data_IF_907851130662
#
_entry.id   IF_907851130662
#
_cell.length_a   1.000
_cell.length_b   1.000
_cell.length_c   1.000
_cell.angle_alpha   90.00
_cell.angle_beta   90.00
_cell.angle_gamma   90.00
#
_symmetry.space_group_name_H-M   'P 1'
#
loop_
_entity.id
_entity.type
_entity.pdbx_description
1 polymer ?
#
# COMPACT_ATOMS: atom_id res chain seq x y z
N UNK A 1 7.60 -20.96 24.38
CA UNK A 1 6.53 -21.20 23.46
C UNK A 1 6.37 -21.88 22.31
N UNK A 2 6.73 -23.32 22.29
CA UNK A 2 6.36 -24.62 21.41
C UNK A 2 4.75 -24.16 20.67
N UNK A 3 3.95 -23.76 21.60
CA UNK A 3 2.57 -23.18 20.90
C UNK A 3 2.16 -22.15 19.89
N UNK A 4 3.85 -21.13 19.64
CA UNK A 4 3.22 -20.06 18.65
C UNK A 4 4.23 -20.78 17.98
N UNK A 5 5.12 -21.18 17.66
CA UNK A 5 5.15 -22.26 15.90
C UNK A 5 4.48 -22.39 15.06
N UNK A 6 5.40 -21.72 14.02
CA UNK A 6 4.05 -21.96 12.38
C UNK A 6 3.36 -23.46 12.44
N UNK A 7 1.67 -23.54 12.77
CA UNK A 7 1.40 -24.44 12.41
C UNK A 7 -0.19 -24.34 11.55
N UNK A 8 -1.08 -25.18 11.24
CA UNK A 8 -2.25 -25.00 10.86
C UNK A 8 -3.29 -24.27 11.14
N UNK A 9 -3.25 -24.16 13.00
CA UNK A 9 -4.13 -23.78 13.63
C UNK A 9 -3.38 -21.85 14.56
N UNK A 10 -2.13 -21.93 13.62
CA UNK A 10 -1.73 -19.95 13.74
C UNK A 10 -2.66 -18.91 13.79
N UNK A 11 -3.93 -18.98 13.05
CA UNK A 11 -4.97 -18.02 13.11
C UNK A 11 -5.90 -18.12 14.44
N UNK A 12 -5.69 -19.47 14.94
CA UNK A 12 -6.41 -19.73 16.15
C UNK A 12 -6.10 -19.93 17.21
N UNK A 13 -4.63 -20.68 17.85
CA UNK A 13 -3.88 -20.50 18.93
C UNK A 13 -3.91 -19.28 19.74
N UNK A 14 -3.67 -19.15 21.18
CA UNK A 14 -3.14 -18.49 22.03
C UNK A 14 -2.15 -18.41 22.75
N UNK A 15 -1.52 -17.46 23.53
CA UNK A 15 -0.28 -17.68 24.53
C UNK A 15 -1.06 -18.49 25.44
N UNK A 16 0.39 -19.11 26.39
CA UNK A 16 0.00 -19.83 27.76
C UNK A 16 -1.10 -21.30 27.39
N UNK A 17 -1.15 -21.90 26.18
CA UNK A 17 -1.97 -22.72 26.26
C UNK A 17 -3.35 -22.38 26.35
N UNK A 18 -4.08 -21.35 25.35
CA UNK A 18 -5.19 -20.62 24.84
C UNK A 18 -5.44 -19.60 26.24
N UNK A 19 -4.65 -19.36 27.21
CA UNK A 19 -4.99 -18.88 28.62
C UNK A 19 -5.12 -17.10 28.11
N UNK A 20 -4.22 -16.31 27.18
CA UNK A 20 -4.03 -15.37 26.74
C UNK A 20 -4.28 -14.75 25.70
N UNK A 21 -3.42 -14.40 24.78
CA UNK A 21 -3.91 -13.24 24.01
C UNK A 21 -3.55 -14.06 22.85
N UNK A 22 -4.59 -14.14 21.75
CA UNK A 22 -4.23 -15.04 20.35
C UNK A 22 -2.90 -14.89 19.62
N UNK A 23 -2.39 -15.62 19.78
CA UNK A 23 -0.80 -15.38 19.18
C UNK A 23 -0.66 -14.33 17.67
N UNK A 24 -1.35 -14.58 16.63
CA UNK A 24 -1.61 -13.68 15.49
C UNK A 24 -1.95 -12.02 16.01
N UNK A 25 -2.38 -11.33 17.35
CA UNK A 25 -2.28 -10.24 17.82
C UNK A 25 -0.40 -9.59 18.59
N UNK A 26 0.02 -10.73 18.89
CA UNK A 26 0.78 -10.73 19.36
C UNK A 26 2.60 -10.17 18.56
N UNK A 27 2.28 -10.56 17.50
CA UNK A 27 3.09 -10.63 16.34
C UNK A 27 3.17 -9.43 15.98
N UNK A 28 4.54 -8.81 15.57
CA UNK A 28 4.90 -7.30 15.16
C UNK A 28 4.88 -7.56 13.54
N UNK A 29 3.87 -8.76 13.11
CA UNK A 29 3.45 -8.08 11.52
C UNK A 29 3.79 -7.37 11.25
N UNK A 30 4.62 -6.63 10.33
CA UNK A 30 4.50 -5.58 9.34
C UNK A 30 3.06 -6.02 7.90
N UNK A 31 2.54 -5.19 7.79
CA UNK A 31 1.30 -5.87 6.26
C UNK A 31 2.29 -5.21 5.20
N UNK A 32 2.15 -6.22 4.32
CA UNK A 32 2.53 -5.94 2.94
C UNK A 32 0.96 -5.47 1.67
N UNK A 33 0.62 -4.75 1.74
CA UNK A 33 -0.09 -4.36 0.54
C UNK A 33 0.34 -4.17 -0.93
N UNK A 34 -0.48 -5.21 -1.79
CA UNK A 34 -0.09 -5.98 -3.20
C UNK A 34 -1.41 -5.25 -3.89
N UNK A 35 -0.92 -4.53 -5.03
CA UNK A 35 -2.02 -4.16 -5.57
C UNK A 35 -2.15 -4.74 -7.32
N UNK A 36 -3.12 -5.70 -7.33
CA UNK A 36 -3.08 -6.55 -8.36
C UNK A 36 -4.75 -6.09 -8.75
N UNK A 37 -4.85 -6.96 -10.03
CA UNK A 37 -6.31 -6.92 -10.45
C UNK A 37 -7.00 -8.29 -10.22
N UNK A 38 -6.86 -9.30 -9.68
CA UNK A 38 -7.06 -10.41 -8.81
C UNK A 38 -6.55 -11.34 -7.84
N UNK A 39 -7.31 -11.94 -7.32
CA UNK A 39 -6.22 -12.74 -6.04
C UNK A 39 -6.02 -13.61 -6.47
N UNK A 40 -5.09 -14.21 -7.56
CA UNK A 40 -4.29 -14.87 -8.10
C UNK A 40 -2.88 -15.01 -7.65
N UNK A 41 -2.28 -16.53 -7.47
CA UNK A 41 -0.96 -16.26 -7.34
C UNK A 41 0.10 -15.58 -8.58
N UNK A 42 -0.84 -15.94 -10.14
CA UNK A 42 -0.18 -14.74 -11.03
C UNK A 42 -0.35 -13.54 -10.98
N UNK A 43 -1.13 -13.00 -10.39
CA UNK A 43 -1.57 -11.37 -10.36
C UNK A 43 -0.70 -11.11 -9.57
N UNK A 44 -0.93 -11.59 -8.37
CA UNK A 44 -0.04 -11.52 -6.97
C UNK A 44 1.48 -11.12 -7.17
N UNK A 45 2.03 -12.12 -8.19
CA UNK A 45 3.80 -11.95 -8.42
C UNK A 45 3.73 -10.87 -9.56
N UNK A 46 2.88 -10.84 -10.42
CA UNK A 46 3.13 -9.79 -11.43
C UNK A 46 2.64 -8.54 -10.91
N UNK A 47 2.16 -7.97 -9.88
CA UNK A 47 2.35 -6.77 -9.13
C UNK A 47 3.41 -6.59 -8.14
N UNK A 48 3.72 -7.34 -7.97
CA UNK A 48 4.92 -7.27 -7.07
C UNK A 48 6.31 -7.21 -7.72
N UNK A 49 6.24 -7.53 -9.36
CA UNK A 49 7.00 -7.24 -10.04
C UNK A 49 6.86 -6.01 -10.62
N UNK A 50 6.21 -5.50 -11.05
CA UNK A 50 5.75 -4.13 -10.99
C UNK A 50 5.75 -3.04 -9.86
N UNK A 51 6.25 -3.44 -8.83
CA UNK A 51 6.70 -2.90 -7.77
C UNK A 51 5.53 -2.00 -7.36
N UNK A 52 4.18 -2.33 -7.69
CA UNK A 52 2.87 -1.94 -7.14
C UNK A 52 2.74 -2.06 -5.98
N UNK A 53 3.43 -1.90 -4.60
CA UNK A 53 3.93 -2.91 -3.59
C UNK A 53 3.93 -1.95 -2.29
N UNK A 54 3.36 -2.16 -1.21
CA UNK A 54 4.40 -0.99 -0.09
C UNK A 54 3.80 -2.15 1.34
N UNK A 55 4.57 -1.82 2.38
CA UNK A 55 4.95 -2.55 3.67
C UNK A 55 4.63 -1.70 4.60
N UNK A 56 3.97 -1.72 5.76
CA UNK A 56 3.68 -0.90 6.95
C UNK A 56 4.18 -1.73 8.12
N UNK A 57 4.88 -1.27 9.33
CA UNK A 57 5.45 -2.00 10.44
C UNK A 57 3.99 -1.57 11.57
N UNK A 58 3.23 -0.56 11.30
CA UNK A 58 2.24 0.35 12.49
C UNK A 58 0.82 0.34 11.56
N UNK A 59 -0.10 1.77 11.68
CA UNK A 59 -0.82 1.96 10.82
C UNK A 59 -1.58 1.18 9.93
N UNK A 60 -1.96 0.56 9.84
CA UNK A 60 -2.65 -0.50 8.80
C UNK A 60 -3.72 0.50 7.81
N UNK A 61 -3.01 1.59 6.67
CA UNK A 61 -2.95 2.32 5.65
C UNK A 61 -3.58 1.59 4.18
N UNK A 62 -4.05 2.12 3.62
CA UNK A 62 -4.46 1.76 2.34
C UNK A 62 -3.94 2.91 1.63
N UNK A 63 -2.30 3.06 0.43
CA UNK A 63 -2.27 4.13 -0.35
C UNK A 63 -2.00 4.06 -1.48
N UNK A 64 -2.85 5.10 -2.60
CA UNK A 64 -2.57 4.62 -3.89
C UNK A 64 -1.46 6.07 -4.43
N UNK A 65 -0.87 5.69 -5.07
CA UNK A 65 0.29 6.75 -5.62
C UNK A 65 0.11 7.06 -6.90
N UNK A 66 -0.07 7.84 -7.90
CA UNK A 66 0.35 7.99 -9.14
C UNK A 66 1.42 9.60 -9.53
N UNK A 67 2.21 9.51 -10.37
CA UNK A 67 2.50 10.85 -10.86
C UNK A 67 2.40 10.82 -12.74
N UNK A 68 2.32 11.89 -12.94
CA UNK A 68 2.18 12.29 -14.69
C UNK A 68 2.08 13.88 -14.72
N UNK A 69 1.69 14.50 -15.98
CA UNK A 69 1.79 15.42 -16.06
C UNK A 69 0.03 15.85 -16.49
N UNK A 70 -0.73 15.32 -16.55
CA UNK A 70 -2.06 15.34 -16.80
C UNK A 70 -3.17 14.64 -16.09
N UNK A 71 -3.02 15.13 -14.56
CA UNK A 71 -3.52 15.32 -13.33
C UNK A 71 -3.88 16.75 -13.19
N UNK A 72 -5.61 16.74 -13.36
CA UNK A 72 -6.90 17.97 -12.43
C UNK A 72 -6.86 17.36 -10.90
N UNK A 73 -6.86 19.12 -10.53
CA UNK A 73 -7.08 19.14 -9.03
C UNK A 73 -8.75 18.17 -8.77
N UNK A 74 -10.02 18.15 -9.60
CA UNK A 74 -10.98 17.88 -9.56
C UNK A 74 -10.46 15.74 -9.64
N UNK A 75 -9.65 15.22 -10.32
CA UNK A 75 -9.60 13.76 -10.28
C UNK A 75 -9.91 12.94 -9.04
N UNK A 76 -9.28 13.29 -8.09
CA UNK A 76 -8.70 12.73 -6.82
C UNK A 76 -10.54 12.74 -6.56
N UNK A 77 -11.14 13.43 -6.48
CA UNK A 77 -12.85 13.54 -6.41
C UNK A 77 -13.66 12.46 -6.75
N UNK A 78 -12.96 12.18 -8.09
CA UNK A 78 -14.18 11.01 -9.07
C UNK A 78 -14.08 9.85 -8.50
N UNK A 79 -14.67 9.16 -8.11
CA UNK A 79 -15.39 7.35 -7.73
C UNK A 79 -14.17 6.56 -8.24
N UNK A 80 -13.79 7.08 -9.98
CA UNK A 80 -13.04 6.23 -10.65
C UNK A 80 -11.78 6.70 -10.52
N UNK A 81 -11.43 7.60 -9.68
CA UNK A 81 -9.89 8.03 -9.59
C UNK A 81 -8.38 7.01 -9.51
N UNK A 82 -9.03 5.90 -9.55
CA UNK A 82 -8.15 4.64 -9.46
C UNK A 82 -7.72 4.50 -11.28
N UNK A 83 -8.50 4.68 -11.92
CA UNK A 83 -8.71 4.31 -13.49
C UNK A 83 -8.30 5.46 -14.19
N UNK A 84 -8.54 6.52 -13.64
CA UNK A 84 -7.77 8.25 -14.27
C UNK A 84 -6.63 7.66 -13.48
N UNK A 85 -6.25 7.65 -12.38
CA UNK A 85 -4.50 7.17 -12.29
C UNK A 85 -4.30 6.48 -12.82
N UNK A 86 -4.39 5.26 -13.38
CA UNK A 86 -3.54 4.46 -14.65
C UNK A 86 -3.85 4.95 -16.17
N UNK A 87 -4.74 5.85 -16.40
CA UNK A 87 -4.72 6.10 -17.72
C UNK A 87 -3.81 7.69 -17.76
N UNK A 88 -3.74 8.56 -16.72
CA UNK A 88 -3.18 9.83 -17.28
C UNK A 88 -1.92 9.56 -16.31
N UNK A 89 -1.54 8.42 -15.65
CA UNK A 89 0.22 9.35 -15.25
C UNK A 89 0.36 7.36 -14.75
N UNK A 90 1.78 7.47 -14.26
CA UNK A 90 2.39 6.56 -13.72
C UNK A 90 2.24 6.05 -12.09
N UNK A 91 2.09 4.62 -12.17
CA UNK A 91 1.81 4.02 -10.89
C UNK A 91 2.75 4.29 -9.89
N UNK A 92 2.62 3.99 -8.47
CA UNK A 92 3.59 3.58 -7.75
C UNK A 92 4.79 2.46 -7.87
N UNK A 93 6.15 2.62 -8.23
CA UNK A 93 7.46 1.51 -8.49
C UNK A 93 6.78 1.72 -10.08
N UNK A 94 6.94 2.59 -11.06
CA UNK A 94 6.96 2.52 -12.30
C UNK A 94 8.21 3.82 -12.24
N UNK A 95 8.64 4.46 -13.13
CA UNK A 95 9.38 5.45 -13.33
C UNK A 95 8.81 6.72 -14.47
N UNK A 96 8.90 7.96 -13.65
CA UNK A 96 8.61 8.96 -14.40
C UNK A 96 9.58 8.94 -15.13
N UNK A 97 9.43 9.14 -16.93
CA UNK A 97 10.55 9.40 -17.91
C UNK A 97 10.27 10.94 -17.72
N UNK A 98 10.36 11.00 -19.29
CA UNK A 98 10.25 12.36 -20.04
C UNK A 98 8.75 13.10 -20.14
N UNK A 99 8.43 14.06 -19.56
CA UNK A 99 7.49 14.56 -19.49
C UNK A 99 7.73 15.73 -20.47
N UNK A 100 6.45 16.69 -21.06
CA UNK A 100 6.89 18.21 -21.82
C UNK A 100 7.78 19.06 -21.27
N UNK A 101 8.42 19.82 -22.08
CA UNK A 101 9.42 20.38 -21.64
C UNK A 101 9.26 21.53 -20.60
N UNK A 102 9.96 21.43 -20.36
CA UNK A 102 9.87 22.33 -18.44
C UNK A 102 8.74 22.23 -17.51
N UNK A 103 7.90 21.20 -17.64
CA UNK A 103 6.99 20.84 -16.64
C UNK A 103 6.82 20.30 -15.79
N UNK A 104 6.72 20.34 -14.46
CA UNK A 104 6.85 19.56 -13.33
C UNK A 104 5.96 18.20 -13.45
N UNK A 105 6.09 17.01 -13.16
CA UNK A 105 4.91 16.31 -12.40
C UNK A 105 4.34 16.52 -11.67
N UNK A 106 2.71 16.48 -11.49
CA UNK A 106 1.82 16.35 -10.68
C UNK A 106 1.69 15.05 -10.32
N UNK A 107 1.36 14.92 -8.75
CA UNK A 107 0.78 13.78 -7.62
C UNK A 107 -0.46 13.67 -7.29
N UNK A 108 -1.05 12.27 -8.46
CA UNK A 108 -2.30 11.48 -7.35
C UNK A 108 -2.28 11.21 -6.11
N UNK A 109 -2.68 10.94 -5.32
CA UNK A 109 -2.12 10.51 -4.01
C UNK A 109 -3.54 10.02 -3.20
N UNK A 110 -3.80 9.36 -2.74
CA UNK A 110 -4.97 8.58 -1.72
C UNK A 110 -4.47 8.11 -1.22
N UNK A 111 -4.68 8.09 0.22
CA UNK A 111 -4.35 7.59 1.33
C UNK A 111 -6.09 7.53 3.04
N UNK A 112 -5.85 5.97 2.79
CA UNK A 112 -6.87 6.01 4.14
C UNK A 112 -6.67 5.10 5.37
N UNK A 113 -7.08 5.73 6.18
CA UNK A 113 -6.50 5.09 7.61
C UNK A 113 -7.45 3.69 8.09
N UNK A 114 -7.15 2.71 8.45
CA UNK A 114 -7.92 1.59 9.32
C UNK A 114 -9.18 2.38 9.75
N UNK A 115 -10.46 1.60 9.27
CA UNK A 115 -11.88 2.20 10.09
C UNK A 115 -11.74 1.94 11.84
N UNK A 116 -10.60 0.86 12.11
CA UNK A 116 -10.83 1.05 13.39
C UNK A 116 -9.33 1.55 14.19
N UNK A 117 -8.90 2.00 13.08
CA UNK A 117 -7.73 2.85 13.47
C UNK A 117 -7.47 4.54 14.00
N UNK A 118 -6.33 5.07 14.74
CA UNK A 118 -6.13 6.38 14.76
C UNK A 118 -6.15 7.42 13.41
N UNK A 119 -6.51 8.82 12.88
CA UNK A 119 -6.90 9.24 12.25
C UNK A 119 -5.11 9.25 11.36
N UNK A 120 -5.07 9.64 10.73
CA UNK A 120 -3.95 10.26 9.62
C UNK A 120 -3.66 11.64 9.92
N UNK A 121 -2.22 11.87 10.28
CA UNK A 121 -2.37 13.31 10.64
C UNK A 121 -1.45 13.76 9.34
N UNK A 122 -1.04 13.55 8.26
CA UNK A 122 -0.63 13.85 6.71
C UNK A 122 0.03 13.09 5.80
N UNK A 123 -0.03 13.41 4.69
CA UNK A 123 0.28 13.02 3.58
C UNK A 123 2.10 13.91 3.34
N UNK A 124 3.15 13.21 3.18
CA UNK A 124 4.05 13.78 2.81
C UNK A 124 5.15 13.12 1.75
N UNK A 125 5.14 13.79 0.72
CA UNK A 125 6.26 12.95 -0.36
C UNK A 125 7.72 13.26 -0.31
N UNK A 126 8.36 12.59 0.41
CA UNK A 126 10.10 13.16 0.15
C UNK A 126 10.97 12.95 -0.83
N UNK A 127 11.38 13.55 -1.35
CA UNK A 127 12.76 13.37 -3.14
C UNK A 127 13.54 12.84 -1.86
N UNK A 128 14.45 11.63 -2.52
CA UNK A 128 15.74 11.45 -2.28
C UNK A 128 16.70 12.09 -3.19
N UNK A 129 17.86 12.51 -3.07
CA UNK A 129 18.83 12.79 -4.08
C UNK A 129 19.86 11.99 -3.61
N UNK A 130 19.74 11.18 -4.62
CA UNK A 130 21.39 10.82 -4.93
C UNK A 130 22.33 11.60 -4.90
N UNK A 131 23.44 11.89 -4.31
CA UNK A 131 24.77 11.92 -4.55
C UNK A 131 25.21 11.00 -5.79
#
# INVERSE_FOLDING_TARGET
>A
FPESEPKPERMTNAMANDALWKNWRLVASGYAAVWAKENTRAALFDAMKRREVYATTGSRIQVRFFGGWSFDASDIHKPDYVARGYQKGVPMGGDLTQGPQSTAPTFLIAAAKDPDGANLDRVQVIKGDRK
#
